data_IF_583623767523
#
_entry.id   IF_583623767523
#
_cell.length_a   1.000
_cell.length_b   1.000
_cell.length_c   1.000
_cell.angle_alpha   90.00
_cell.angle_beta   90.00
_cell.angle_gamma   90.00
#
_symmetry.space_group_name_H-M   'P 1'
#
loop_
_entity.id
_entity.type
_entity.pdbx_description
1 polymer ?
#
# COMPACT_ATOMS: atom_id res chain seq x y z
N UNK A 1 10.13 10.63 13.74
CA UNK A 1 9.68 10.43 12.32
C UNK A 1 8.65 11.69 11.65
N UNK A 2 9.34 11.32 10.51
CA UNK A 2 8.19 12.74 9.52
C UNK A 2 6.82 12.59 9.62
N UNK A 3 6.12 13.83 8.99
CA UNK A 3 4.85 13.23 8.83
C UNK A 3 4.25 12.84 7.35
N UNK A 4 5.05 13.17 6.68
CA UNK A 4 5.21 12.25 5.37
C UNK A 4 5.45 10.63 5.65
N UNK A 5 6.33 10.05 6.61
CA UNK A 5 6.36 8.52 6.61
C UNK A 5 5.18 7.87 7.57
N UNK A 6 4.39 8.50 8.29
CA UNK A 6 3.22 8.60 8.90
C UNK A 6 2.30 8.32 8.13
N UNK A 7 2.07 9.30 7.10
CA UNK A 7 0.89 8.56 6.27
C UNK A 7 1.09 7.65 5.65
N UNK A 8 2.44 7.73 5.05
CA UNK A 8 2.84 6.41 4.43
C UNK A 8 2.38 4.80 5.03
N UNK A 9 2.98 5.40 6.05
CA UNK A 9 2.52 4.34 7.34
C UNK A 9 1.26 3.38 7.66
N UNK A 10 0.18 4.83 8.09
CA UNK A 10 -1.31 4.66 7.91
C UNK A 10 -1.49 3.77 6.81
N UNK A 11 -1.43 4.04 5.66
CA UNK A 11 -1.71 3.77 4.23
C UNK A 11 -0.99 2.07 4.22
N UNK A 12 -0.26 2.06 4.83
CA UNK A 12 0.29 0.70 4.44
C UNK A 12 -0.38 0.20 5.34
N UNK A 13 -1.05 0.25 6.58
CA UNK A 13 -1.33 -0.77 8.16
C UNK A 13 -2.75 -0.90 7.36
N UNK A 14 -3.50 0.36 6.42
CA UNK A 14 -4.81 -0.94 6.13
C UNK A 14 -4.54 -1.80 4.26
N UNK A 15 -4.00 -1.07 4.05
CA UNK A 15 -3.22 -1.98 2.56
C UNK A 15 -3.02 -3.36 3.50
N UNK A 16 -2.01 -3.76 4.70
CA UNK A 16 -1.19 -4.76 5.06
C UNK A 16 -2.70 -5.82 5.05
N UNK A 17 -3.75 -4.97 5.94
CA UNK A 17 -4.90 -5.82 6.67
C UNK A 17 -5.85 -6.30 5.58
N UNK A 18 -5.49 -5.04 4.11
CA UNK A 18 -6.83 -5.81 2.90
C UNK A 18 -5.68 -7.14 2.06
N UNK A 19 -4.49 -7.23 2.05
CA UNK A 19 -3.92 -8.13 1.81
C UNK A 19 -4.01 -9.48 2.25
N UNK A 20 -4.34 -9.18 3.27
CA UNK A 20 -4.15 -10.33 4.66
C UNK A 20 -5.63 -11.30 4.88
N UNK A 21 -6.65 -10.42 4.78
CA UNK A 21 -7.93 -10.81 4.17
C UNK A 21 -8.32 -11.26 2.71
N UNK A 22 -7.28 -11.31 2.26
CA UNK A 22 -7.59 -11.62 0.68
C UNK A 22 -6.96 -12.64 0.86
N UNK A 23 -5.45 -12.98 1.43
CA UNK A 23 -5.29 -14.56 1.51
C UNK A 23 -6.46 -15.16 2.11
N UNK A 24 -6.51 -14.98 3.03
CA UNK A 24 -7.98 -15.56 4.02
C UNK A 24 -9.11 -16.29 3.22
N UNK A 25 -9.20 -15.38 2.49
CA UNK A 25 -10.92 -15.75 1.86
C UNK A 25 -9.88 -16.68 0.61
N UNK A 26 -8.97 -16.42 0.36
CA UNK A 26 -8.36 -17.29 -0.68
C UNK A 26 -7.91 -18.73 -0.44
N UNK A 27 -7.69 -18.75 0.79
CA UNK A 27 -7.33 -20.12 1.62
C UNK A 27 -5.73 -20.54 1.29
N UNK A 28 -6.13 -21.84 1.63
CA UNK A 28 -4.72 -22.51 1.43
C UNK A 28 -3.84 -22.44 -0.13
N UNK A 29 -4.94 -22.25 -1.30
CA UNK A 29 -4.45 -22.45 -2.64
C UNK A 29 -3.50 -21.49 -2.71
N UNK A 30 -4.10 -19.65 -2.78
CA UNK A 30 -3.45 -18.63 -2.64
C UNK A 30 -1.95 -18.94 -2.34
N UNK A 31 -1.52 -19.77 -0.63
CA UNK A 31 0.07 -19.65 -0.64
C UNK A 31 0.70 -20.50 -1.45
N UNK A 32 0.27 -21.44 -2.26
CA UNK A 32 0.56 -22.32 -3.21
C UNK A 32 0.83 -21.62 -4.04
N UNK A 33 0.70 -20.67 -4.81
CA UNK A 33 0.28 -20.04 -6.11
C UNK A 33 1.16 -19.07 -5.66
N UNK A 34 1.10 -18.52 -7.03
CA UNK A 34 2.17 -17.82 -7.70
C UNK A 34 1.88 -16.03 -6.68
N UNK A 35 0.87 -15.66 -6.17
CA UNK A 35 0.56 -14.48 -5.38
C UNK A 35 1.16 -14.75 -3.58
N UNK A 36 2.36 -16.20 -3.76
CA UNK A 36 3.11 -16.24 -2.87
C UNK A 36 4.41 -15.01 -3.36
N UNK A 37 4.48 -14.05 -3.88
CA UNK A 37 4.68 -13.11 -4.23
C UNK A 37 5.50 -12.19 -3.39
N UNK A 38 6.70 -11.93 -3.16
CA UNK A 38 7.74 -11.22 -2.35
C UNK A 38 7.23 -10.03 -2.27
N UNK A 39 6.98 -9.85 -0.77
CA UNK A 39 6.15 -8.05 -0.56
C UNK A 39 5.31 -7.81 -0.30
N UNK A 40 4.13 -8.93 -0.43
CA UNK A 40 3.21 -8.91 -0.09
C UNK A 40 2.64 -9.42 1.43
N UNK A 41 2.64 -10.25 1.83
CA UNK A 41 2.79 -10.72 3.16
C UNK A 41 3.27 -9.84 4.27
N UNK A 42 4.78 -9.76 3.73
CA UNK A 42 5.73 -8.92 4.56
C UNK A 42 5.83 -7.32 4.14
N UNK A 43 4.58 -6.57 3.42
CA UNK A 43 4.89 -5.57 2.40
C UNK A 43 5.16 -4.06 3.56
N UNK A 44 4.26 -4.64 5.05
CA UNK A 44 4.39 -3.43 6.06
C UNK A 44 5.69 -3.30 6.38
N UNK A 45 6.71 -4.27 5.99
CA UNK A 45 7.67 -4.28 7.02
C UNK A 45 8.15 -3.97 6.30
N UNK A 46 8.37 -3.92 4.86
CA UNK A 46 9.68 -3.92 3.80
C UNK A 46 8.92 -2.02 3.37
N UNK A 47 8.00 -1.45 3.62
CA UNK A 47 7.97 -0.19 3.92
C UNK A 47 8.56 0.69 4.91
N UNK A 48 8.29 0.17 5.90
CA UNK A 48 8.51 0.65 7.26
C UNK A 48 10.12 0.38 6.72
N UNK A 49 10.86 -0.78 6.46
CA UNK A 49 12.25 -0.41 6.57
C UNK A 49 12.76 0.61 5.24
N UNK A 50 11.99 0.39 4.18
CA UNK A 50 12.48 1.72 3.57
C UNK A 50 12.33 2.87 4.51
N UNK A 51 11.34 3.21 4.66
CA UNK A 51 11.31 4.27 5.96
C UNK A 51 12.27 5.25 6.73
N UNK A 52 12.77 4.05 7.25
CA UNK A 52 13.53 3.65 8.36
C UNK A 52 14.82 4.02 7.82
N UNK A 53 15.09 3.79 6.31
CA UNK A 53 16.32 4.44 5.12
C UNK A 53 16.36 5.64 5.29
N UNK A 54 14.74 6.64 5.11
CA UNK A 54 14.93 7.54 4.37
C UNK A 54 14.80 7.65 3.06
N UNK A 55 14.06 6.91 2.59
CA UNK A 55 13.60 6.00 1.13
C UNK A 55 11.79 6.36 1.24
N UNK A 56 11.42 7.46 1.64
CA UNK A 56 9.91 7.49 1.65
C UNK A 56 9.24 7.79 -0.13
N UNK A 57 9.81 7.40 -0.85
CA UNK A 57 9.46 7.42 -2.46
C UNK A 57 9.35 5.67 -2.36
N UNK A 58 10.37 5.11 -2.37
CA UNK A 58 10.05 3.68 -2.61
C UNK A 58 9.35 2.86 -1.76
N UNK A 59 8.85 3.43 -0.16
CA UNK A 59 7.59 2.65 0.33
C UNK A 59 6.41 3.03 0.13
N UNK A 60 6.09 4.04 -0.70
CA UNK A 60 4.99 4.64 -0.86
C UNK A 60 5.05 3.45 -2.59
N UNK A 61 5.56 3.79 -3.19
CA UNK A 61 5.95 2.80 -5.02
C UNK A 61 5.14 1.73 -4.11
N UNK A 62 5.82 0.97 -3.07
CA UNK A 62 5.29 -0.76 -2.12
C UNK A 62 4.18 -0.55 -2.14
N UNK A 63 3.32 0.61 -1.12
CA UNK A 63 2.43 0.74 -1.33
C UNK A 63 1.87 0.55 -2.28
N UNK A 64 1.71 1.28 -3.38
CA UNK A 64 1.02 0.99 -4.95
C UNK A 64 1.01 -0.44 -4.88
N UNK A 65 2.23 -0.73 -5.08
CA UNK A 65 2.34 -2.09 -5.69
C UNK A 65 1.78 -3.31 -4.97
N UNK A 66 1.24 -2.89 -3.36
CA UNK A 66 0.38 -4.23 -2.90
C UNK A 66 -0.54 -3.95 -3.53
N UNK A 67 -1.32 -2.72 -3.89
CA UNK A 67 -2.12 -2.51 -4.37
C UNK A 67 -2.87 -2.74 -5.99
N UNK A 68 -1.66 -2.64 -6.54
CA UNK A 68 -1.80 -2.76 -7.99
C UNK A 68 -2.24 -4.55 -8.05
N UNK A 69 -1.25 -5.28 -7.30
CA UNK A 69 -0.93 -6.78 -7.07
C UNK A 69 -2.25 -7.54 -7.16
N UNK A 70 -2.78 -7.35 -6.13
CA UNK A 70 -4.23 -7.61 -5.69
C UNK A 70 -5.53 -6.93 -6.35
N UNK A 71 -4.94 -6.16 -7.20
CA UNK A 71 -6.74 -4.97 -7.24
C UNK A 71 -7.49 -4.51 -5.98
N UNK A 72 -6.52 -4.32 -4.92
CA UNK A 72 -7.42 -3.70 -3.40
C UNK A 72 -7.88 -2.49 -3.93
N UNK A 73 -8.89 -2.08 -3.46
CA UNK A 73 -10.09 -1.15 -3.27
C UNK A 73 -9.87 -0.65 -1.86
N UNK A 74 -9.39 0.58 -1.54
CA UNK A 74 -8.57 1.33 -0.64
C UNK A 74 -9.97 1.93 0.20
N UNK A 75 -9.84 2.82 1.57
CA UNK A 75 -10.89 3.57 1.26
C UNK A 75 -10.23 4.64 1.51
N UNK A 76 -11.39 5.65 1.16
CA UNK A 76 -11.60 6.96 1.00
C UNK A 76 -9.70 7.71 1.98
N UNK A 77 -9.65 7.45 3.02
CA UNK A 77 -8.73 7.93 4.15
C UNK A 77 -7.53 7.72 3.57
N UNK A 78 -7.43 6.36 3.17
CA UNK A 78 -5.71 5.87 2.87
C UNK A 78 -5.57 6.46 1.29
N UNK A 79 -6.92 6.46 0.58
CA UNK A 79 -6.19 7.18 -1.05
C UNK A 79 -5.74 8.65 -0.60
N UNK A 80 -6.58 9.67 0.41
CA UNK A 80 -6.43 10.73 0.73
C UNK A 80 -5.07 10.64 1.17
N UNK A 81 -4.64 10.16 2.09
CA UNK A 81 -3.00 9.84 2.38
C UNK A 81 -1.92 9.39 1.12
N UNK A 82 -2.42 8.62 1.02
CA UNK A 82 -1.01 8.35 -0.75
C UNK A 82 -0.93 9.08 -1.40
N UNK A 83 -1.88 10.43 -1.90
CA UNK A 83 -2.26 11.23 -2.42
C UNK A 83 -1.40 12.31 -2.18
N UNK A 84 -1.80 12.62 -0.63
CA UNK A 84 -0.82 13.32 -0.04
C UNK A 84 0.65 13.64 0.38
N UNK A 85 0.67 12.15 0.11
CA UNK A 85 2.46 11.54 0.45
C UNK A 85 2.87 11.83 -1.33
N UNK A 86 2.06 11.34 -2.26
CA UNK A 86 2.96 11.95 -3.67
C UNK A 86 2.77 13.12 -3.85
N UNK A 87 2.13 13.88 -3.51
CA UNK A 87 2.03 15.46 -3.70
C UNK A 87 3.38 16.17 -3.21
N UNK A 88 3.37 15.59 -1.44
CA UNK A 88 4.63 15.76 -1.20
C UNK A 88 5.77 15.60 -1.43
N UNK A 89 6.14 14.73 -2.18
CA UNK A 89 7.38 13.97 -2.85
C UNK A 89 7.56 14.35 -4.51
N UNK A 90 6.77 15.31 -4.43
CA UNK A 90 6.23 15.77 -6.21
C UNK A 90 6.09 15.18 -6.90
N UNK A 91 5.69 13.82 -6.39
CA UNK A 91 4.69 12.85 -7.74
C UNK A 91 3.81 13.57 -8.56
N UNK A 92 3.83 12.59 -10.24
CA UNK A 92 2.54 13.07 -10.69
C UNK A 92 1.56 12.52 -10.08
N UNK A 93 0.31 12.98 -10.44
CA UNK A 93 -0.50 12.56 -10.21
C UNK A 93 -1.15 11.09 -10.69
N UNK A 94 -0.73 11.14 -11.60
CA UNK A 94 -0.87 9.74 -12.73
C UNK A 94 0.11 8.10 -11.63
N UNK A 95 0.55 8.68 -10.54
CA UNK A 95 1.13 7.94 -10.20
C UNK A 95 -0.13 7.11 -8.71
N UNK A 96 -0.85 7.60 -8.28
CA UNK A 96 -1.83 7.18 -7.51
C UNK A 96 -3.35 7.20 -8.20
N UNK A 97 -3.23 7.55 -10.17
CA UNK A 97 -4.93 7.72 -10.34
C UNK A 97 -5.92 6.69 -10.21
N UNK A 98 -4.95 5.48 -10.78
CA UNK A 98 -5.61 3.82 -10.94
C UNK A 98 -6.18 3.56 -9.76
N UNK A 99 -5.32 4.01 -8.33
CA UNK A 99 -5.80 3.35 -6.99
C UNK A 99 -7.56 3.40 -7.46
N UNK A 100 -7.90 2.52 -6.97
CA UNK A 100 -9.43 2.14 -7.08
C UNK A 100 -9.53 2.21 -4.97
N UNK A 101 -10.84 2.96 -4.85
CA UNK A 101 -10.84 3.55 -3.56
C UNK A 101 -12.60 3.65 -3.01
N UNK A 102 -12.76 3.22 -2.00
CA UNK A 102 -14.42 3.48 -1.95
C UNK A 102 -14.92 4.77 -1.78
N UNK A 103 -16.48 5.71 -2.37
CA UNK A 103 -16.58 6.27 -2.30
C UNK A 103 -17.32 6.32 -1.02
N UNK A 104 -17.58 7.55 -0.74
CA UNK A 104 -18.30 7.88 0.43
C UNK A 104 -19.39 8.15 0.21
N UNK A 105 -20.88 7.35 0.74
CA UNK A 105 -22.11 7.46 0.48
C UNK A 105 -22.79 9.10 0.85
#
# INVERSE_FOLDING_TARGET
MLLLDRWIESAADEVQRLVNLQFARAGVMVQASALDQAGLHDGKEIIRDYLDHGEPGLALEHVLYMIEELDLTVSETTFALIAKAGVQMGMPTSTWANVKHAQNP
#
